data_IF_442212005456
#
_entry.id   IF_442212005456
#
_cell.length_a   1.000
_cell.length_b   1.000
_cell.length_c   1.000
_cell.angle_alpha   90.00
_cell.angle_beta   90.00
_cell.angle_gamma   90.00
#
_symmetry.space_group_name_H-M   'P 1'
#
loop_
_entity.id
_entity.type
_entity.pdbx_description
1 polymer ?
#
# COMPACT_ATOMS: atom_id res chain seq x y z
N UNK A 1 -43.61 -45.07 32.81
CA UNK A 1 -42.87 -43.99 33.36
C UNK A 1 -41.62 -43.83 32.93
N UNK A 2 -41.42 -43.32 32.24
CA UNK A 2 -39.51 -42.60 31.31
C UNK A 2 -39.60 -41.27 31.13
N UNK A 3 -38.93 -40.36 32.11
CA UNK A 3 -38.62 -38.77 32.06
C UNK A 3 -37.69 -39.01 31.26
N UNK A 4 -37.18 -38.34 29.87
CA UNK A 4 -36.15 -38.12 29.40
C UNK A 4 -35.46 -36.87 30.02
N UNK A 5 -34.92 -36.70 30.35
CA UNK A 5 -33.72 -35.45 30.89
C UNK A 5 -33.06 -34.53 29.68
N UNK A 6 -33.67 -33.70 28.72
CA UNK A 6 -32.29 -33.47 27.30
C UNK A 6 -31.74 -32.28 28.81
N UNK A 7 -30.79 -32.72 28.54
CA UNK A 7 -29.34 -31.96 28.94
C UNK A 7 -29.31 -30.58 27.69
N UNK A 8 -29.60 -28.95 28.00
CA UNK A 8 -28.92 -27.98 27.15
C UNK A 8 -27.34 -28.17 27.32
N UNK A 9 -27.10 -28.31 26.49
CA UNK A 9 -25.61 -28.12 26.42
C UNK A 9 -25.07 -26.24 25.61
N UNK A 10 -25.22 -25.25 26.53
CA UNK A 10 -24.67 -24.34 25.95
C UNK A 10 -23.21 -23.76 25.55
N UNK A 11 -23.27 -23.50 24.28
CA UNK A 11 -22.29 -23.12 23.38
C UNK A 11 -21.65 -21.91 23.88
N UNK A 12 -20.76 -21.68 24.63
CA UNK A 12 -19.92 -20.67 25.16
C UNK A 12 -18.72 -19.98 24.54
N UNK A 13 -18.20 -20.77 23.20
CA UNK A 13 -17.29 -20.83 22.41
C UNK A 13 -16.48 -19.56 21.77
N UNK A 14 -17.50 -18.26 21.54
CA UNK A 14 -17.38 -17.01 20.71
C UNK A 14 -16.80 -16.10 21.48
N UNK A 15 -16.54 -15.96 22.78
CA UNK A 15 -16.70 -14.29 23.42
C UNK A 15 -14.92 -15.03 23.99
N UNK A 16 -14.45 -16.08 24.09
CA UNK A 16 -13.03 -16.08 24.17
C UNK A 16 -11.94 -15.63 23.60
N UNK A 17 -12.29 -15.91 22.30
CA UNK A 17 -11.52 -15.18 20.87
C UNK A 17 -11.38 -14.10 21.08
N UNK A 18 -12.22 -13.12 21.22
CA UNK A 18 -11.90 -11.40 20.84
C UNK A 18 -11.46 -11.07 21.77
N UNK A 19 -11.91 -11.36 23.12
CA UNK A 19 -10.48 -10.79 24.26
C UNK A 19 -9.19 -10.77 24.23
N UNK A 20 -8.57 -12.58 23.51
CA UNK A 20 -7.47 -12.78 23.61
C UNK A 20 -6.80 -11.75 22.55
N UNK A 21 -7.33 -11.66 21.71
CA UNK A 21 -6.98 -10.72 19.62
C UNK A 21 -7.12 -9.20 20.68
N UNK A 22 -7.75 -8.58 21.49
CA UNK A 22 -7.96 -7.23 21.68
C UNK A 22 -6.45 -7.01 22.41
N UNK A 23 -6.45 -7.91 23.87
CA UNK A 23 -5.41 -8.48 24.50
C UNK A 23 -4.04 -8.36 23.78
N UNK A 24 -3.29 -9.22 22.70
CA UNK A 24 -2.58 -9.16 22.07
C UNK A 24 -2.23 -7.86 21.07
N UNK A 25 -3.20 -7.03 20.83
CA UNK A 25 -3.48 -6.17 20.37
C UNK A 25 -2.70 -4.55 20.85
N UNK A 26 -3.20 -5.15 22.17
CA UNK A 26 -2.75 -3.80 23.28
C UNK A 26 -1.74 -3.91 23.79
N UNK A 27 -1.05 -5.47 23.74
CA UNK A 27 0.59 -5.32 23.70
C UNK A 27 1.09 -5.44 22.76
N UNK A 28 1.18 -5.39 21.82
CA UNK A 28 1.50 -4.69 20.21
C UNK A 28 1.89 -3.23 20.19
N UNK A 29 1.00 -2.55 20.42
CA UNK A 29 0.59 -1.38 20.95
C UNK A 29 1.72 -0.56 21.68
N UNK A 30 2.00 -1.41 23.06
CA UNK A 30 2.47 -0.72 23.90
C UNK A 30 4.17 -0.71 23.76
N UNK A 31 5.14 -0.67 23.27
CA UNK A 31 6.12 -0.51 22.53
C UNK A 31 6.12 0.62 21.41
N UNK A 32 4.72 1.09 20.90
CA UNK A 32 4.87 2.25 20.26
C UNK A 32 3.98 3.55 20.47
N UNK A 33 4.81 4.85 20.22
CA UNK A 33 4.51 6.33 20.85
C UNK A 33 3.64 6.62 19.80
N UNK A 34 2.89 7.17 19.81
CA UNK A 34 1.78 8.66 19.47
C UNK A 34 2.96 9.52 19.20
N UNK A 35 2.95 10.67 18.28
CA UNK A 35 4.13 11.62 17.67
C UNK A 35 5.15 11.20 17.87
N UNK A 36 5.66 9.98 17.98
CA UNK A 36 7.25 9.83 17.86
C UNK A 36 7.40 8.80 16.62
N UNK A 37 6.50 7.83 16.93
CA UNK A 37 6.54 6.07 15.74
C UNK A 37 5.38 6.38 14.63
N UNK A 38 4.74 7.07 15.14
CA UNK A 38 2.89 7.53 14.36
C UNK A 38 2.74 8.47 14.56
N UNK A 39 1.66 8.96 13.68
CA UNK A 39 0.61 10.28 13.77
C UNK A 39 -0.63 9.89 13.72
N UNK A 40 -1.37 10.20 14.93
CA UNK A 40 -3.28 10.08 14.44
C UNK A 40 -3.47 10.92 12.33
N UNK A 41 -4.69 10.50 11.87
CA UNK A 41 -5.19 11.44 10.65
C UNK A 41 -6.48 11.94 11.41
N UNK A 42 -6.48 13.42 11.59
CA UNK A 42 -7.74 13.72 11.78
C UNK A 42 -7.83 14.49 11.01
N UNK A 43 -9.53 14.86 10.67
CA UNK A 43 -10.16 14.02 10.62
C UNK A 43 -10.13 11.84 10.11
N UNK A 44 -10.51 11.46 10.64
CA UNK A 44 -10.28 10.06 9.92
C UNK A 44 -10.33 10.36 8.24
N UNK A 45 -9.91 9.30 7.66
CA UNK A 45 -9.95 9.32 6.26
C UNK A 45 -11.00 7.79 5.84
N UNK A 46 -11.92 7.96 4.85
CA UNK A 46 -12.83 7.07 4.65
C UNK A 46 -11.78 5.64 3.86
N UNK A 47 -11.90 4.81 3.81
CA UNK A 47 -10.84 3.47 3.43
C UNK A 47 -11.82 2.68 2.11
N UNK A 48 -11.47 2.19 1.26
CA UNK A 48 -12.49 1.65 0.11
C UNK A 48 -12.05 0.20 0.42
N UNK A 49 -11.87 -0.54 1.18
CA UNK A 49 -12.01 -2.10 1.55
C UNK A 49 -12.86 -2.67 1.96
N UNK A 50 -12.99 -3.69 1.85
CA UNK A 50 -14.31 -4.77 2.10
C UNK A 50 -14.72 -4.44 3.90
N UNK A 51 -15.84 -4.93 4.15
CA UNK A 51 -16.17 -4.71 5.65
C UNK A 51 -14.99 -6.02 6.40
N UNK A 52 -13.74 -5.87 7.86
CA UNK A 52 -13.38 -6.37 8.75
C UNK A 52 -11.86 -6.65 7.60
N UNK A 53 -11.85 -5.82 6.61
CA UNK A 53 -10.44 -5.51 6.28
C UNK A 53 -9.95 -4.34 6.93
N UNK A 54 -8.69 -3.80 6.74
CA UNK A 54 -8.03 -2.69 7.13
C UNK A 54 -6.74 -2.38 6.11
N UNK A 55 -7.34 -1.09 5.47
CA UNK A 55 -6.44 -0.56 4.14
C UNK A 55 -4.95 -0.44 4.77
N UNK A 56 -3.85 -0.95 4.31
CA UNK A 56 -2.51 0.10 4.28
C UNK A 56 -1.59 0.65 3.41
N UNK A 57 -1.98 2.02 2.79
CA UNK A 57 -1.32 2.79 1.83
C UNK A 57 0.51 2.47 2.07
N UNK A 58 0.75 2.59 0.62
CA UNK A 58 2.00 3.01 0.59
C UNK A 58 1.70 4.44 -0.67
N UNK A 59 2.41 5.67 0.58
CA UNK A 59 2.26 6.68 -1.37
C UNK A 59 3.90 6.34 -1.67
N UNK A 60 4.49 6.70 -3.03
CA UNK A 60 5.60 6.31 -3.80
C UNK A 60 5.67 7.21 -4.29
N UNK A 61 6.71 7.15 -5.28
CA UNK A 61 7.03 7.41 -6.13
C UNK A 61 8.43 6.67 -6.67
N UNK A 62 8.39 6.53 -8.29
CA UNK A 62 9.34 5.54 -8.84
C UNK A 62 11.02 6.25 -8.51
N UNK A 63 10.99 7.28 -8.88
CA UNK A 63 12.20 8.06 -9.29
C UNK A 63 12.80 8.39 -7.42
N UNK A 64 12.23 7.67 -6.19
CA UNK A 64 12.41 8.08 -4.89
C UNK A 64 13.48 6.73 -4.74
N UNK A 65 14.81 7.09 -3.82
CA UNK A 65 15.85 6.37 -3.64
C UNK A 65 15.17 5.21 -2.44
N UNK A 66 14.73 6.23 -1.70
CA UNK A 66 14.39 5.43 -0.24
C UNK A 66 13.14 4.43 -0.11
N UNK A 67 11.76 4.82 -1.43
CA UNK A 67 11.03 3.80 -1.68
C UNK A 67 11.56 2.52 -2.55
N UNK A 68 12.69 2.91 -3.33
CA UNK A 68 13.33 1.72 -3.93
C UNK A 68 13.85 0.65 -2.82
N UNK A 69 14.98 1.54 -1.67
CA UNK A 69 15.55 0.99 -0.54
C UNK A 69 14.21 0.56 0.04
N UNK A 70 13.11 0.69 0.31
CA UNK A 70 12.35 -0.26 0.71
C UNK A 70 11.50 -1.31 0.66
N UNK A 71 10.95 -1.26 -1.01
CA UNK A 71 10.89 -1.89 -2.17
C UNK A 71 10.84 -3.85 -1.19
N UNK A 72 12.19 -3.82 -1.07
CA UNK A 72 12.53 -5.50 -1.16
C UNK A 72 12.17 -6.04 0.37
N UNK A 73 11.48 -4.53 1.38
CA UNK A 73 10.87 -5.60 2.46
C UNK A 73 9.91 -5.27 2.38
N UNK A 74 9.28 -4.26 2.16
CA UNK A 74 7.65 -4.36 1.47
C UNK A 74 7.45 -5.80 0.73
N UNK A 75 7.74 -6.09 -0.35
CA UNK A 75 7.54 -7.41 -1.02
C UNK A 75 8.03 -8.37 -0.13
N UNK A 76 8.90 -8.84 0.65
CA UNK A 76 8.86 -9.48 1.66
C UNK A 76 7.95 -10.06 2.18
N UNK A 77 7.60 -8.59 3.14
CA UNK A 77 6.07 -8.20 4.44
C UNK A 77 5.28 -8.95 3.24
N UNK A 78 4.79 -8.63 2.12
CA UNK A 78 3.72 -8.62 1.38
C UNK A 78 3.26 -10.55 1.63
N UNK A 79 4.13 -10.84 0.71
CA UNK A 79 4.28 -12.88 0.63
C UNK A 79 4.18 -13.60 1.92
N UNK A 80 4.80 -13.29 3.19
CA UNK A 80 5.16 -13.64 4.52
C UNK A 80 5.07 -12.95 5.73
N UNK A 81 4.49 -11.48 5.53
CA UNK A 81 4.27 -10.72 7.21
C UNK A 81 3.22 -9.99 6.86
N UNK A 82 2.12 -9.96 6.05
CA UNK A 82 1.23 -8.86 6.02
C UNK A 82 -0.17 -10.19 6.92
N UNK A 83 -0.66 -9.45 7.40
CA UNK A 83 -2.03 -10.28 8.08
C UNK A 83 -2.91 -10.00 7.08
N UNK A 84 -3.48 -11.60 6.91
CA UNK A 84 -4.71 -11.71 6.38
C UNK A 84 -5.77 -10.82 5.92
N UNK A 85 -6.28 -10.04 6.93
CA UNK A 85 -6.64 -9.03 7.18
C UNK A 85 -6.49 -7.70 6.57
N UNK A 86 -5.06 -7.18 6.46
CA UNK A 86 -4.73 -6.22 5.74
C UNK A 86 -4.82 -5.93 3.55
N UNK A 87 -5.41 -5.19 3.68
CA UNK A 87 -5.52 -4.81 2.22
C UNK A 87 -3.80 -3.46 1.65
N UNK A 88 -3.21 -4.26 1.36
CA UNK A 88 -1.85 -3.33 0.77
C UNK A 88 -2.45 -2.46 -0.87
N UNK A 89 -2.36 -1.22 -0.66
CA UNK A 89 -2.43 -0.53 -1.80
C UNK A 89 -0.92 0.30 -1.88
N UNK A 90 -0.55 0.48 -3.22
CA UNK A 90 0.30 1.48 -3.39
C UNK A 90 -0.61 2.66 -3.96
N UNK A 91 0.34 3.60 -3.92
CA UNK A 91 -0.37 5.20 -4.53
C UNK A 91 0.53 6.23 -5.24
N UNK A 92 0.87 5.98 -5.89
CA UNK A 92 2.16 6.97 -6.32
C UNK A 92 1.66 8.87 -6.50
N UNK A 93 2.63 9.43 -6.33
CA UNK A 93 2.53 11.05 -5.94
C UNK A 93 2.83 11.46 -7.11
N UNK A 94 1.99 12.75 -7.77
CA UNK A 94 2.01 13.50 -8.91
C UNK A 94 2.85 14.98 -8.56
N UNK A 95 3.56 14.82 -7.51
CA UNK A 95 4.32 16.18 -7.06
C UNK A 95 4.81 16.98 -8.49
N UNK A 96 5.37 16.41 -9.28
CA UNK A 96 5.94 17.43 -10.78
C UNK A 96 5.56 16.52 -11.93
N UNK A 97 6.13 17.20 -12.94
CA UNK A 97 6.00 16.51 -14.39
C UNK A 97 6.40 14.94 -14.27
N UNK A 98 7.64 14.94 -14.16
CA UNK A 98 8.33 13.57 -14.13
C UNK A 98 7.36 12.20 -12.70
N UNK A 99 7.16 13.03 -11.85
CA UNK A 99 6.65 12.03 -10.67
C UNK A 99 4.77 11.42 -11.33
N UNK A 100 4.33 12.86 -12.23
CA UNK A 100 2.75 12.52 -13.14
C UNK A 100 3.37 11.18 -13.66
N UNK A 101 4.33 11.03 -14.77
CA UNK A 101 4.40 10.34 -15.73
C UNK A 101 4.79 8.96 -14.88
N UNK A 102 5.62 9.24 -14.17
CA UNK A 102 5.61 7.55 -13.46
C UNK A 102 4.44 7.30 -12.18
N UNK A 103 3.77 7.78 -12.21
CA UNK A 103 2.29 7.53 -11.62
C UNK A 103 1.36 7.08 -12.81
N UNK A 104 1.28 7.83 -13.88
CA UNK A 104 0.98 6.87 -15.06
C UNK A 104 1.27 5.73 -15.30
N UNK A 105 2.49 5.67 -15.60
CA UNK A 105 2.95 4.15 -16.06
C UNK A 105 2.59 3.09 -15.02
N UNK A 106 2.51 3.42 -13.10
CA UNK A 106 1.89 2.13 -12.80
C UNK A 106 0.39 2.29 -12.95
N UNK A 107 -0.27 2.68 -12.78
CA UNK A 107 -1.75 3.10 -13.28
C UNK A 107 -1.67 1.99 -14.65
N UNK A 108 -1.03 2.44 -15.93
CA UNK A 108 -0.63 1.14 -16.65
C UNK A 108 -0.78 0.53 -16.75
N UNK A 109 0.29 -0.04 -16.18
CA UNK A 109 0.51 -1.19 -15.22
C UNK A 109 -0.33 -1.66 -14.83
N UNK A 110 -0.82 -1.60 -14.16
CA UNK A 110 -1.68 -1.95 -12.80
C UNK A 110 -2.86 -2.48 -13.72
N UNK A 111 -3.40 -1.20 -14.74
CA UNK A 111 -4.64 -1.78 -15.73
C UNK A 111 -4.43 -2.75 -16.54
N UNK A 112 -3.06 -2.87 -16.56
CA UNK A 112 -2.58 -4.66 -17.64
C UNK A 112 -2.04 -5.57 -16.47
N UNK A 113 -2.63 -5.33 -15.39
CA UNK A 113 -2.47 -6.48 -14.29
C UNK A 113 -1.11 -7.29 -14.43
N UNK A 114 0.03 -5.92 -14.18
CA UNK A 114 1.26 -6.27 -14.77
C UNK A 114 2.08 -5.38 -13.44
N UNK A 115 1.31 -4.79 -12.66
CA UNK A 115 1.85 -3.61 -11.46
C UNK A 115 3.08 -5.12 -10.63
N UNK A 116 2.00 -5.66 -10.04
CA UNK A 116 2.45 -7.05 -8.91
C UNK A 116 3.90 -7.75 -9.44
N UNK A 117 3.87 -7.60 -11.10
CA UNK A 117 5.34 -8.55 -11.55
C UNK A 117 6.45 -7.52 -11.73
N UNK A 118 6.18 -6.75 -11.99
CA UNK A 118 6.93 -5.33 -12.83
C UNK A 118 7.23 -3.92 -11.94
N UNK A 119 6.83 -4.10 -10.87
CA UNK A 119 7.02 -3.20 -9.92
C UNK A 119 8.30 -2.61 -9.27
N UNK A 120 9.14 -3.80 -9.18
CA UNK A 120 10.17 -3.85 -8.52
C UNK A 120 11.41 -3.37 -9.89
N UNK A 121 10.88 -4.32 -10.80
CA UNK A 121 11.53 -3.74 -11.99
C UNK A 121 11.98 -2.53 -12.67
N UNK A 122 10.79 -1.53 -13.05
CA UNK A 122 10.69 -0.51 -12.74
C UNK A 122 11.64 0.37 -11.69
N UNK A 123 11.62 0.14 -10.62
CA UNK A 123 12.74 0.48 -9.46
C UNK A 123 14.38 -0.30 -10.25
N UNK A 124 15.01 -0.93 -10.45
CA UNK A 124 15.90 -1.62 -11.58
C UNK A 124 15.87 -0.94 -12.19
N UNK A 125 15.07 -0.53 -12.88
CA UNK A 125 15.28 -0.33 -13.90
C UNK A 125 16.07 1.49 -14.23
N UNK A 126 15.25 2.27 -13.32
CA UNK A 126 15.63 3.66 -12.69
C UNK A 126 17.12 3.12 -12.12
N UNK A 127 17.61 2.99 -11.14
CA UNK A 127 18.11 2.97 -9.95
C UNK A 127 19.49 2.17 -10.14
N UNK A 128 19.03 0.65 -11.09
CA UNK A 128 20.22 0.38 -11.33
C UNK A 128 20.95 -0.07 -12.39
N UNK A 129 20.04 0.15 -13.56
CA UNK A 129 20.15 0.75 -14.41
C UNK A 129 20.55 2.04 -15.47
N UNK A 130 20.47 3.08 -14.44
CA UNK A 130 20.66 4.19 -15.11
C UNK A 130 19.15 4.57 -16.01
N UNK A 131 18.53 4.17 -16.05
CA UNK A 131 17.16 4.85 -16.93
C UNK A 131 16.20 5.00 -16.42
N UNK A 132 15.85 6.65 -16.89
CA UNK A 132 14.98 6.81 -15.54
C UNK A 132 13.74 6.95 -16.26
N UNK A 133 13.49 6.43 -17.13
CA UNK A 133 11.85 5.88 -18.17
C UNK A 133 11.07 7.12 -18.43
N UNK A 134 11.86 8.07 -18.64
CA UNK A 134 11.49 10.08 -19.04
C UNK A 134 12.31 10.36 -19.83
N UNK A 135 11.77 10.63 -20.92
CA UNK A 135 11.67 11.69 -22.18
C UNK A 135 12.13 13.36 -22.05
N UNK A 136 12.51 14.20 -22.60
CA UNK A 136 12.36 15.16 -22.56
C UNK A 136 11.07 16.20 -22.56
N UNK A 137 10.02 15.61 -23.00
CA UNK A 137 8.33 15.74 -22.84
C UNK A 137 7.44 14.69 -22.73
N UNK A 138 6.45 14.70 -22.27
CA UNK A 138 5.37 13.71 -22.34
C UNK A 138 5.25 12.54 -23.81
N UNK A 139 5.44 12.77 -24.95
CA UNK A 139 5.09 12.09 -25.92
C UNK A 139 6.69 11.26 -26.09
N UNK A 140 7.71 11.35 -25.53
CA UNK A 140 9.57 11.57 -25.49
C UNK A 140 9.11 10.35 -24.35
N UNK A 141 8.80 10.68 -23.41
CA UNK A 141 8.78 9.66 -22.17
C UNK A 141 7.72 8.61 -22.82
N UNK A 142 6.75 8.63 -23.05
CA UNK A 142 5.83 7.20 -23.84
C UNK A 142 6.48 6.19 -24.49
N UNK A 143 7.24 7.01 -25.70
CA UNK A 143 7.68 6.16 -26.36
C UNK A 143 9.44 5.51 -25.74
N UNK A 144 9.58 5.92 -24.71
CA UNK A 144 10.71 5.17 -23.57
C UNK A 144 9.94 4.31 -23.05
N UNK A 145 8.96 4.65 -22.43
CA UNK A 145 7.91 3.40 -21.57
C UNK A 145 7.78 2.39 -22.16
N UNK A 146 7.21 2.91 -23.84
CA UNK A 146 6.34 1.69 -24.46
C UNK A 146 7.69 0.94 -25.04
N UNK A 147 8.85 1.16 -25.45
CA UNK A 147 10.06 0.51 -25.45
C UNK A 147 10.96 -0.60 -24.07
N UNK A 148 10.43 0.17 -23.03
CA UNK A 148 10.72 -0.92 -21.78
C UNK A 148 9.51 -1.54 -21.72
N UNK A 149 8.63 -1.61 -21.80
CA UNK A 149 7.26 -2.56 -21.69
C UNK A 149 7.50 -3.30 -22.85
N UNK A 150 7.33 -3.57 -24.17
CA UNK A 150 8.21 -4.38 -24.88
C UNK A 150 9.33 -4.83 -24.61
N UNK A 151 10.30 -4.84 -23.98
CA UNK A 151 11.12 -5.35 -23.54
C UNK A 151 11.28 -6.52 -22.34
N UNK A 152 9.71 -5.83 -21.65
CA UNK A 152 9.15 -6.79 -20.45
C UNK A 152 7.93 -7.38 -20.77
N UNK A 153 7.52 -7.84 -22.50
CA UNK A 153 6.77 -8.89 -22.62
C UNK A 153 5.35 -7.96 -22.55
N UNK A 154 5.20 -6.42 -22.76
CA UNK A 154 3.80 -5.78 -22.83
C UNK A 154 4.02 -5.25 -24.40
N UNK A 155 2.28 -6.17 -24.99
CA UNK A 155 2.69 -5.71 -26.47
C UNK A 155 2.10 -3.98 -26.32
N UNK A 156 3.13 -3.54 -27.27
CA UNK A 156 2.69 -1.79 -27.58
C UNK A 156 1.53 -1.43 -27.77
N UNK A 157 0.48 -2.06 -29.04
CA UNK A 157 -1.05 -1.46 -28.59
C UNK A 157 -1.57 -1.55 -27.07
N UNK A 158 -1.26 -2.32 -26.47
CA UNK A 158 -1.88 -3.27 -25.19
C UNK A 158 -1.65 -2.06 -23.95
N UNK A 159 -0.19 -1.60 -24.13
CA UNK A 159 0.51 -0.61 -23.62
C UNK A 159 0.22 0.87 -23.97
N UNK A 160 -0.01 1.46 -25.26
CA UNK A 160 -0.49 2.53 -25.37
C UNK A 160 -2.12 2.87 -25.44
N UNK A 161 -2.96 1.64 -25.44
CA UNK A 161 -4.25 2.08 -25.45
C UNK A 161 -4.57 2.02 -23.36
N UNK A 162 -4.31 1.41 -22.90
CA UNK A 162 -4.03 1.61 -20.88
C UNK A 162 -3.75 2.82 -20.77
N UNK A 163 -2.41 3.47 -21.52
CA UNK A 163 -1.64 4.89 -20.87
C UNK A 163 -2.49 5.75 -21.71
N UNK A 164 -3.48 5.49 -22.26
CA UNK A 164 -4.33 6.60 -22.71
C UNK A 164 -5.96 6.36 -22.38
N UNK A 165 -5.96 5.63 -21.32
CA UNK A 165 -7.58 5.16 -20.86
C UNK A 165 -8.42 5.80 -19.97
N UNK A 166 -9.27 6.24 -19.85
CA UNK A 166 -9.94 6.74 -18.93
C UNK A 166 -9.61 6.21 -17.45
N UNK A 167 -9.67 5.54 -17.30
CA UNK A 167 -9.50 4.45 -16.27
C UNK A 167 -7.91 4.92 -15.61
N UNK A 168 -6.87 5.01 -16.36
CA UNK A 168 -5.92 5.69 -15.53
C UNK A 168 -5.67 7.13 -15.19
N UNK A 169 -6.59 7.91 -16.67
CA UNK A 169 -6.52 9.40 -16.41
C UNK A 169 -7.25 9.20 -14.58
N UNK A 170 -8.45 8.52 -14.20
CA UNK A 170 -8.97 8.78 -13.19
C UNK A 170 -8.14 8.21 -11.90
N UNK A 171 -7.48 7.05 -12.34
CA UNK A 171 -6.86 7.26 -10.90
C UNK A 171 -5.84 7.60 -10.74
N UNK A 172 -5.13 8.64 -11.85
CA UNK A 172 -4.10 9.56 -11.47
C UNK A 172 -4.63 10.77 -10.67
N UNK A 173 -6.37 11.04 -10.73
CA UNK A 173 -6.48 11.92 -9.95
C UNK A 173 -7.54 11.69 -8.79
N UNK A 174 -7.55 10.22 -8.46
CA UNK A 174 -7.87 9.46 -6.95
C UNK A 174 -6.59 9.76 -6.28
N UNK A 175 -5.20 9.26 -6.84
CA UNK A 175 -3.90 9.62 -6.15
C UNK A 175 -3.68 11.20 -5.86
N UNK A 176 -3.95 11.80 -6.56
CA UNK A 176 -3.50 13.10 -6.09
C UNK A 176 -4.46 13.46 -5.04
N UNK A 177 -5.80 12.99 -4.81
CA UNK A 177 -6.81 13.42 -3.83
C UNK A 177 -6.81 12.73 -2.39
N UNK A 178 -5.74 11.75 -2.78
CA UNK A 178 -5.34 10.69 -1.27
C UNK A 178 -4.26 11.41 -0.83
N UNK A 179 -3.37 11.46 -1.67
CA UNK A 179 -2.06 12.37 -1.32
C UNK A 179 -2.15 13.67 -0.59
N UNK A 180 -3.33 14.07 -1.29
CA UNK A 180 -3.64 15.77 -0.20
C UNK A 180 -4.53 15.49 1.15
N UNK A 181 -5.08 14.48 0.85
CA UNK A 181 -6.04 13.71 2.09
C UNK A 181 -4.90 13.15 3.18
N UNK A 182 -4.25 12.88 2.79
CA UNK A 182 -2.92 12.44 3.57
C UNK A 182 -1.94 13.59 4.30
N UNK A 183 -1.88 14.53 3.70
CA UNK A 183 -0.76 15.54 3.47
C UNK A 183 0.89 15.17 3.64
N UNK A 184 0.39 14.04 2.60
CA UNK A 184 1.72 13.59 2.35
C UNK A 184 2.94 14.53 1.82
N UNK A 185 3.90 14.90 2.17
CA UNK A 185 5.24 15.76 1.80
C UNK A 185 6.53 15.24 1.60
N UNK A 186 6.50 14.00 2.01
CA UNK A 186 7.45 12.97 1.20
C UNK A 186 7.53 11.38 1.34
N UNK A 187 8.57 10.81 0.69
CA UNK A 187 8.06 9.17 0.14
C UNK A 187 9.42 8.83 0.44
N UNK A 188 9.14 7.35 1.12
CA UNK A 188 7.83 6.48 1.19
C UNK A 188 6.79 7.28 2.33
N UNK A 189 5.88 7.27 2.00
CA UNK A 189 4.53 7.54 3.58
C UNK A 189 4.04 6.23 3.58
N UNK A 190 3.32 5.90 4.70
CA UNK A 190 2.28 4.78 4.98
C UNK A 190 1.34 4.92 5.95
N UNK A 191 -0.04 4.94 5.50
CA UNK A 191 -1.04 5.56 5.87
C UNK A 191 -1.57 4.20 6.22
N UNK A 192 -2.64 3.85 8.00
CA UNK A 192 -2.85 2.95 8.45
C UNK A 192 -4.75 3.21 8.77
N UNK A 193 -5.47 2.18 7.29
CA UNK A 193 -6.95 2.16 7.98
C UNK A 193 -7.10 4.00 7.79
N UNK A 194 -6.89 4.75 7.32
CA UNK A 194 -7.23 6.33 7.09
C UNK A 194 -6.77 6.72 8.58
N UNK A 195 -6.28 6.29 9.61
CA UNK A 195 -6.53 6.79 10.96
C UNK A 195 -4.94 6.72 11.58
N UNK A 196 -3.94 6.05 11.25
CA UNK A 196 -2.35 6.58 11.27
C UNK A 196 -1.83 6.76 10.25
N UNK A 197 -0.56 7.29 10.22
CA UNK A 197 0.42 7.29 9.63
C UNK A 197 1.78 7.36 10.03
N UNK A 198 3.15 7.10 9.19
CA UNK A 198 4.34 6.87 9.54
C UNK A 198 4.73 6.48 8.57
N UNK A 199 6.45 6.33 8.61
CA UNK A 199 7.39 6.55 7.70
C UNK A 199 8.53 5.60 8.45
N UNK A 200 9.86 5.37 7.40
CA UNK A 200 10.71 4.75 8.03
C UNK A 200 11.77 4.93 8.66
N UNK A 201 11.72 6.44 9.12
CA UNK A 201 12.55 7.09 9.84
C UNK A 201 11.62 7.31 11.22
N UNK A 202 10.70 7.63 11.29
CA UNK A 202 9.72 7.71 12.58
C UNK A 202 9.70 6.61 13.33
N UNK A 203 9.07 5.26 12.31
CA UNK A 203 9.10 3.93 13.00
C UNK A 203 11.02 3.64 13.86
N UNK A 204 11.68 4.20 13.44
CA UNK A 204 13.39 3.46 13.80
C UNK A 204 13.82 2.30 12.66
N UNK A 205 13.21 2.18 11.57
CA UNK A 205 13.71 1.57 10.21
C UNK A 205 13.02 1.10 10.03
N UNK A 206 12.83 0.25 8.12
CA UNK A 206 11.97 -0.34 7.48
C UNK A 206 11.41 -1.92 8.35
N UNK A 207 11.95 -2.30 8.91
CA UNK A 207 11.55 -3.74 9.49
C UNK A 207 10.47 -3.07 10.90
N UNK A 208 10.96 -2.38 11.60
CA UNK A 208 9.94 -1.59 12.73
C UNK A 208 8.78 -1.42 11.99
N UNK A 209 8.82 -0.19 10.99
CA UNK A 209 7.70 0.26 10.35
C UNK A 209 6.78 -1.13 10.11
N UNK A 210 7.57 -1.68 9.48
CA UNK A 210 6.51 -3.24 9.07
C UNK A 210 5.90 -3.83 10.64
N UNK A 211 6.43 -3.69 11.34
CA UNK A 211 6.19 -4.14 12.42
C UNK A 211 4.98 -3.65 13.30
N UNK A 212 5.42 -1.84 13.32
CA UNK A 212 4.58 -1.17 14.06
C UNK A 212 2.87 -0.94 12.87
N UNK A 213 3.11 -1.22 11.50
CA UNK A 213 1.94 -1.34 10.22
C UNK A 213 1.04 -2.51 11.05
N UNK A 214 1.63 -3.78 11.51
CA UNK A 214 1.25 -5.10 11.66
C UNK A 214 0.18 -4.83 13.21
N UNK A 215 1.15 -3.88 13.86
CA UNK A 215 0.38 -4.01 15.38
C UNK A 215 -0.92 -2.69 15.51
N UNK A 216 -0.88 -1.98 14.12
CA UNK A 216 -1.63 -1.13 14.15
C UNK A 216 -2.92 -1.15 13.75
N UNK A 217 -2.42 -2.50 12.57
CA UNK A 217 -3.89 -3.02 11.73
C UNK A 217 -4.71 -4.35 12.90
N UNK A 218 -3.63 -4.92 13.45
CA UNK A 218 -4.49 -5.49 14.45
C UNK A 218 -5.27 -4.94 15.25
N UNK A 219 -5.02 -3.57 15.54
CA UNK A 219 -5.26 -2.69 16.52
C UNK A 219 -6.93 -2.29 16.48
N UNK A 220 -6.59 -1.99 14.71
CA UNK A 220 -7.83 -1.47 13.98
C UNK A 220 -9.16 -2.93 13.71
N UNK A 221 -8.71 -4.05 13.36
CA UNK A 221 -9.48 -4.95 13.32
C UNK A 221 -10.04 -5.16 14.92
N UNK A 222 -9.69 -5.24 15.76
CA UNK A 222 -10.19 -5.69 17.33
C UNK A 222 -10.99 -4.27 17.79
N UNK A 223 -11.31 -3.25 16.79
CA UNK A 223 -12.53 -2.64 17.00
C UNK A 223 -13.69 -2.51 16.35
#
# INVERSE_FOLDING_TARGET
MWSAVIGALLISTSLTTSVADAQAAAQGMSRWQEGRHYRRVSPAIPTNVAPGKVEVIEIFWFGCNACYTLDPFLERWKKNGKPAHVEFVRVPVTWNAGAKLHARLYYTLQALKQDERLHTKVFDTIFRAGNGLLGRDEASTLEVMVDWAKQNGIQEKAFRDAWNSMWVSTKLRQAEEIVRRYRAEGTPFMAINGRYSTDVGSAGGAQQMLNLINDLANAEKAR
#
